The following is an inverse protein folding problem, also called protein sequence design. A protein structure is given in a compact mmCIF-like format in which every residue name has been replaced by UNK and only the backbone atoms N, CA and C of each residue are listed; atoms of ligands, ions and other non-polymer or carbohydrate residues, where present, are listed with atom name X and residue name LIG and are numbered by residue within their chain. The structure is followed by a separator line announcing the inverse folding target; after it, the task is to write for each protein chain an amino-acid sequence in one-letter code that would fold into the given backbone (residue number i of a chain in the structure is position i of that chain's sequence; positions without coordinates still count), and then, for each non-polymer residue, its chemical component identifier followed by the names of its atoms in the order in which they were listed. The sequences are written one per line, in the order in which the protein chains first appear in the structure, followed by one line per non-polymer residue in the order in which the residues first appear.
data_IF_311575048934
#
_entry.id   IF_311575048934
#
_cell.length_a   1.000
_cell.length_b   1.000
_cell.length_c   1.000
_cell.angle_alpha   90.00
_cell.angle_beta   90.00
_cell.angle_gamma   90.00
#
_symmetry.space_group_name_H-M   'P 1'
#
loop_
_entity.id
_entity.type
_entity.pdbx_description
1 polymer ?
#
# COMPACT_ATOMS: atom_id res chain seq x y z
N UNK A 1 -18.35 3.41 14.14
CA UNK A 1 -18.37 3.21 12.61
C UNK A 1 -16.95 2.32 12.65
N UNK A 2 -17.12 1.62 12.62
CA UNK A 2 -15.69 0.64 11.74
C UNK A 2 -15.51 0.88 10.71
N UNK A 3 -13.70 1.41 10.27
CA UNK A 3 -13.63 1.23 9.13
C UNK A 3 -13.37 1.37 7.88
N UNK A 4 -13.94 -0.32 7.78
CA UNK A 4 -14.38 -0.11 6.77
C UNK A 4 -16.12 0.09 6.00
N UNK A 5 -16.82 0.90 7.10
CA UNK A 5 -18.53 0.66 7.28
C UNK A 5 -17.91 2.19 6.73
N UNK A 6 -17.38 3.06 6.89
CA UNK A 6 -16.64 4.35 7.02
C UNK A 6 -16.22 4.43 5.03
N UNK A 7 -15.20 3.35 4.84
CA UNK A 7 -14.49 3.63 3.54
C UNK A 7 -15.93 2.65 2.37
N UNK A 8 -16.68 1.89 2.85
CA UNK A 8 -17.86 1.39 2.12
C UNK A 8 -18.49 2.53 1.63
N UNK A 9 -18.77 3.44 2.59
CA UNK A 9 -19.65 4.99 2.12
C UNK A 9 -18.84 5.95 1.51
N UNK A 10 -17.53 5.87 1.73
CA UNK A 10 -16.97 7.09 0.52
C UNK A 10 -17.10 6.32 -0.81
N UNK A 11 -16.28 5.01 -1.14
CA UNK A 11 -16.47 4.38 -2.23
C UNK A 11 -17.69 4.33 -2.84
N UNK A 12 -18.79 4.72 -2.24
CA UNK A 12 -20.17 4.93 -2.77
C UNK A 12 -20.65 6.32 -3.34
N UNK A 13 -19.54 7.43 -2.70
CA UNK A 13 -19.62 8.51 -3.09
C UNK A 13 -19.39 8.90 -4.81
N UNK A 14 -20.55 9.76 -5.17
CA UNK A 14 -20.64 10.14 -6.92
C UNK A 14 -19.28 11.23 -6.57
N UNK A 15 -19.17 12.42 -5.79
CA UNK A 15 -18.54 13.42 -5.94
C UNK A 15 -16.92 12.81 -5.67
N UNK A 16 -16.38 12.66 -6.97
CA UNK A 16 -14.77 12.51 -7.31
C UNK A 16 -13.96 13.10 -5.75
N UNK A 17 -14.27 14.93 -5.77
CA UNK A 17 -13.13 15.65 -5.06
C UNK A 17 -13.96 15.42 -3.97
N UNK A 18 -15.04 15.06 -3.27
CA UNK A 18 -15.42 14.84 -2.17
C UNK A 18 -14.81 13.74 -1.51
N UNK A 19 -14.51 12.20 -2.63
CA UNK A 19 -14.71 11.34 -2.05
C UNK A 19 -12.65 11.08 -1.73
N UNK A 20 -12.04 11.88 -2.78
CA UNK A 20 -10.96 11.78 -2.70
C UNK A 20 -10.57 12.79 -0.97
N UNK A 21 -10.89 14.00 -0.94
CA UNK A 21 -10.44 14.35 0.46
C UNK A 21 -11.29 13.48 1.49
N UNK A 22 -12.13 12.82 1.27
CA UNK A 22 -12.65 11.85 2.28
C UNK A 22 -11.49 10.60 2.84
N UNK A 23 -10.70 10.45 1.50
CA UNK A 23 -9.37 8.82 1.53
C UNK A 23 -8.53 9.63 2.35
N UNK A 24 -8.07 11.12 2.28
CA UNK A 24 -6.78 11.52 2.43
C UNK A 24 -7.30 11.87 3.69
N UNK A 25 -8.26 12.08 4.76
CA UNK A 25 -8.71 11.83 5.72
C UNK A 25 -8.88 11.39 6.58
N UNK A 26 -8.94 9.67 5.76
CA UNK A 26 -8.56 8.26 6.45
C UNK A 26 -7.19 8.25 6.72
N UNK A 27 -6.31 8.51 5.59
CA UNK A 27 -4.46 8.41 5.86
C UNK A 27 -4.25 9.73 7.13
N UNK A 28 -4.95 10.58 7.26
CA UNK A 28 -4.88 11.18 8.51
C UNK A 28 -4.77 10.11 9.87
N UNK A 29 -6.13 9.62 9.91
CA UNK A 29 -6.78 8.55 11.02
C UNK A 29 -5.56 7.12 11.25
N UNK A 30 -5.10 7.09 9.92
CA UNK A 30 -4.00 6.04 9.69
C UNK A 30 -2.81 6.22 10.36
N UNK A 31 -2.58 7.65 9.90
CA UNK A 31 -1.09 7.77 10.47
C UNK A 31 -1.10 8.26 12.43
N UNK A 32 -1.87 8.86 12.62
CA UNK A 32 -2.24 9.53 13.88
C UNK A 32 -3.31 8.80 14.70
N UNK A 33 -4.21 7.59 14.44
CA UNK A 33 -5.08 7.11 15.49
C UNK A 33 -4.63 6.42 16.18
N UNK A 34 -5.89 5.48 16.84
CA UNK A 34 -5.95 4.78 17.74
C UNK A 34 -6.79 3.65 17.54
N UNK A 35 -6.77 2.94 16.33
CA UNK A 35 -7.91 1.97 15.82
C UNK A 35 -7.58 0.98 16.30
N UNK A 36 -7.83 -0.02 16.36
CA UNK A 36 -7.65 -1.98 16.46
C UNK A 36 -6.78 -2.20 15.36
N UNK A 37 -5.88 -2.83 15.27
CA UNK A 37 -5.35 -3.44 14.71
C UNK A 37 -5.92 -4.10 13.52
N UNK A 38 -6.83 -5.19 14.08
CA UNK A 38 -7.47 -5.85 13.17
C UNK A 38 -8.34 -4.72 12.07
N UNK A 39 -8.85 -3.99 12.72
CA UNK A 39 -9.34 -2.87 12.23
C UNK A 39 -9.08 -2.46 10.90
N UNK A 40 -7.56 -1.61 11.37
CA UNK A 40 -6.80 -1.33 10.63
C UNK A 40 -6.33 -2.20 9.55
N UNK A 41 -6.33 -3.28 9.74
CA UNK A 41 -6.00 -4.83 8.34
C UNK A 41 -7.06 -4.23 7.82
N UNK A 42 -8.40 -4.57 8.39
CA UNK A 42 -9.46 -5.07 7.00
C UNK A 42 -9.55 -4.09 6.67
N UNK A 43 -9.87 -2.69 7.26
CA UNK A 43 -9.66 -1.10 6.19
C UNK A 43 -8.71 -1.18 5.04
N UNK A 44 -7.49 -1.40 5.07
CA UNK A 44 -6.62 -1.55 4.16
C UNK A 44 -6.64 -2.51 2.99
N UNK A 45 -6.91 -3.42 3.58
CA UNK A 45 -7.68 -4.87 2.30
C UNK A 45 -8.53 -4.09 1.60
N UNK A 46 -9.38 -3.41 2.27
CA UNK A 46 -10.58 -2.64 1.08
C UNK A 46 -9.84 -1.64 0.65
N UNK A 47 -8.90 -0.98 0.96
CA UNK A 47 -8.11 0.01 0.04
C UNK A 47 -7.25 -0.26 -1.17
N UNK A 48 -6.89 -1.46 -0.53
CA UNK A 48 -5.87 -2.60 -2.12
C UNK A 48 -6.93 -3.26 -2.85
N UNK A 49 -8.12 -3.66 -2.32
CA UNK A 49 -8.84 -4.46 -3.12
C UNK A 49 -9.96 -2.81 -4.29
N UNK A 50 -9.58 -2.13 -3.83
CA UNK A 50 -10.53 -1.27 -4.37
C UNK A 50 -9.63 0.04 -5.26
N UNK A 51 -8.29 -0.35 -5.11
CA UNK A 51 -7.26 0.87 -5.56
C UNK A 51 -6.87 0.05 -6.99
N UNK A 52 -6.87 -1.11 -7.26
CA UNK A 52 -6.44 -2.15 -8.52
C UNK A 52 -7.51 -2.01 -9.31
N UNK A 53 -8.43 -1.61 -9.12
CA UNK A 53 -9.67 -1.45 -9.93
C UNK A 53 -9.90 0.36 -10.55
N UNK A 54 -9.69 0.76 -9.34
CA UNK A 54 -9.40 2.40 -9.51
C UNK A 54 -8.78 3.36 -10.78
N UNK A 55 -9.95 3.92 -12.03
CA UNK A 55 -9.17 4.58 -13.40
C UNK A 55 -8.66 6.22 -12.62
N UNK A 56 -9.91 6.29 -11.99
CA UNK A 56 -8.82 8.12 -11.74
C UNK A 56 -7.26 8.20 -10.62
N UNK A 57 -7.00 8.56 -11.81
CA UNK A 57 -5.45 9.02 -11.24
C UNK A 57 -5.64 9.45 -9.89
N UNK A 58 -5.81 10.59 -9.41
CA UNK A 58 -5.76 11.42 -8.15
C UNK A 58 -6.45 10.93 -7.27
N UNK A 59 -7.54 9.80 -7.43
CA UNK A 59 -8.05 9.03 -6.08
C UNK A 59 -7.14 8.07 -5.86
N UNK A 60 -6.45 7.10 -7.03
CA UNK A 60 -5.76 5.78 -7.07
C UNK A 60 -4.39 6.55 -6.28
N UNK A 61 -3.85 7.69 -6.00
CA UNK A 61 -2.88 7.98 -5.73
C UNK A 61 -2.98 8.41 -4.06
N UNK A 62 -3.96 8.94 -3.92
CA UNK A 62 -4.80 9.59 -2.66
C UNK A 62 -5.04 8.14 -1.44
N UNK A 63 -5.19 6.84 -2.69
CA UNK A 63 -5.50 6.08 -1.68
C UNK A 63 -3.92 4.76 -1.59
N UNK A 64 -3.38 4.89 -2.78
CA UNK A 64 -1.90 4.39 -2.59
C UNK A 64 -1.33 5.13 -1.67
N UNK A 65 -1.26 6.49 -1.25
CA UNK A 65 -0.79 7.31 0.16
C UNK A 65 -1.64 6.98 1.35
N UNK A 66 -2.93 6.54 1.25
CA UNK A 66 -3.32 6.12 2.46
C UNK A 66 -2.98 4.70 3.30
N UNK A 67 -2.68 3.86 1.85
CA UNK A 67 -1.93 2.74 2.53
C UNK A 67 -1.13 2.75 3.10
N UNK A 68 -0.47 3.80 2.41
CA UNK A 68 1.59 3.67 2.92
C UNK A 68 1.54 4.32 3.73
N UNK A 69 0.51 5.45 4.72
CA UNK A 69 0.72 5.93 6.12
C UNK A 69 0.35 4.85 6.90
N UNK A 70 -0.86 3.60 6.50
CA UNK A 70 -0.97 2.41 7.75
C UNK A 70 0.18 1.82 7.68
N UNK A 71 0.73 1.50 6.74
CA UNK A 71 2.36 0.42 6.32
C UNK A 71 2.90 1.44 7.77
N UNK A 72 3.73 2.82 7.10
CA UNK A 72 4.76 3.25 7.90
C UNK A 72 4.61 3.38 9.10
N UNK A 73 3.38 3.75 9.67
CA UNK A 73 2.88 4.24 11.12
C UNK A 73 2.04 3.66 11.95
N UNK A 74 1.40 2.27 11.40
CA UNK A 74 0.70 1.34 12.11
C UNK A 74 1.43 -0.05 12.34
N UNK A 75 2.56 -0.55 11.11
CA UNK A 75 3.07 -1.54 10.65
C UNK A 75 2.30 -2.93 10.69
N UNK A 76 1.55 -2.79 9.93
CA UNK A 76 0.54 -3.84 9.56
C UNK A 76 0.70 -4.14 8.00
N UNK A 77 2.40 -3.81 7.62
CA UNK A 77 2.13 -4.58 6.23
C UNK A 77 2.54 -6.20 5.69
N UNK A 78 3.08 -6.35 7.33
CA UNK A 78 3.14 -8.12 7.04
C UNK A 78 1.89 -9.14 6.87
N UNK A 79 0.66 -8.27 7.34
CA UNK A 79 -1.18 -8.84 7.57
C UNK A 79 -1.24 -8.42 6.26
N UNK A 80 -1.30 -7.62 5.69
CA UNK A 80 -2.66 -6.68 4.43
C UNK A 80 -2.09 -7.94 3.35
N UNK A 81 -3.21 -8.21 2.12
CA UNK A 81 -3.50 -8.74 1.12
C UNK A 81 -2.32 -7.91 0.13
N UNK A 82 -0.96 -7.98 -0.02
CA UNK A 82 -0.24 -7.36 -0.92
C UNK A 82 -0.35 -8.29 -1.99
N UNK A 83 -0.62 -9.45 -2.17
CA UNK A 83 -0.63 -10.53 -3.26
C UNK A 83 -1.58 -9.94 -4.21
N UNK A 84 -2.83 -8.93 -4.49
CA UNK A 84 -3.64 -8.87 -4.82
C UNK A 84 -2.82 -7.35 -6.00
N UNK A 85 -1.76 -7.18 -5.54
CA UNK A 85 -0.89 -6.27 -6.64
C UNK A 85 -0.59 -6.77 -7.54
N UNK A 86 -0.20 -8.06 -7.47
CA UNK A 86 0.72 -8.87 -8.27
C UNK A 86 0.38 -9.03 -9.87
N UNK A 87 -0.76 -9.29 -10.06
CA UNK A 87 -0.80 -9.18 -11.53
C UNK A 87 -1.46 -7.83 -12.50
N UNK A 88 -0.56 -7.05 -11.73
CA UNK A 88 -1.21 -5.65 -11.92
C UNK A 88 -0.02 -4.79 -12.05
N UNK A 89 0.96 -5.84 -11.49
CA UNK A 89 2.35 -4.47 -10.95
C UNK A 89 3.26 -4.26 -12.19
N UNK A 90 3.33 -4.81 -13.57
CA UNK A 90 4.16 -4.77 -14.80
C UNK A 90 3.34 -3.50 -15.34
N UNK A 91 1.86 -3.70 -15.03
CA UNK A 91 1.46 -2.57 -15.71
C UNK A 91 0.57 -1.05 -15.22
N UNK A 92 1.90 -0.88 -14.08
CA UNK A 92 1.21 0.64 -13.13
C UNK A 92 2.29 1.53 -13.72
N UNK A 93 2.07 2.68 -13.39
CA UNK A 93 3.21 3.96 -13.62
C UNK A 93 3.82 4.17 -12.48
N UNK A 94 5.04 4.41 -13.06
CA UNK A 94 6.19 4.43 -12.45
C UNK A 94 5.96 5.17 -10.73
N UNK A 95 5.30 6.22 -10.70
CA UNK A 95 5.01 6.58 -9.40
C UNK A 95 3.99 5.79 -8.85
N UNK A 96 2.87 5.20 -9.01
CA UNK A 96 1.97 4.07 -8.22
C UNK A 96 3.23 3.22 -7.89
N UNK A 97 4.17 2.21 -8.91
CA UNK A 97 4.55 1.11 -8.82
C UNK A 97 5.57 1.58 -7.68
N UNK A 98 6.13 2.64 -7.59
CA UNK A 98 7.45 2.58 -6.25
C UNK A 98 6.67 2.65 -4.59
N UNK A 99 4.92 3.01 -4.78
CA UNK A 99 4.43 2.88 -3.68
C UNK A 99 4.22 1.25 -3.73
N UNK A 100 3.73 -0.04 -4.83
CA UNK A 100 3.73 -1.20 -4.38
C UNK A 100 4.93 -1.80 -3.82
N UNK A 101 6.27 -1.23 -4.80
CA UNK A 101 7.27 -1.90 -4.60
C UNK A 101 8.19 -1.84 -2.66
N UNK A 102 7.26 -0.35 -2.21
CA UNK A 102 8.00 -0.10 -0.77
C UNK A 102 7.14 -1.30 0.26
N UNK A 103 5.64 -1.00 -0.05
CA UNK A 103 4.98 -2.19 0.16
C UNK A 103 5.36 -3.58 0.17
N UNK A 104 5.79 -4.13 -0.49
CA UNK A 104 6.30 -5.64 -0.62
C UNK A 104 7.94 -5.68 0.29
N UNK A 105 8.38 -4.42 -0.17
CA UNK A 105 9.40 -4.19 0.95
C UNK A 105 8.90 -4.47 2.47
N UNK A 106 8.34 -3.59 2.83
CA UNK A 106 8.06 -3.61 4.20
C UNK A 106 7.29 -4.70 4.41
N UNK A 107 6.50 -5.88 3.83
CA UNK A 107 6.04 -6.33 4.20
C UNK A 107 6.78 -7.54 4.98
N UNK A 108 8.23 -7.96 4.83
CA UNK A 108 8.96 -8.74 4.98
C UNK A 108 9.36 -9.77 4.63
N UNK A 109 8.05 -9.84 4.07
CA UNK A 109 7.94 -11.37 2.85
C UNK A 109 8.76 -12.17 2.05
N UNK A 110 9.65 -12.85 2.36
CA UNK A 110 10.46 -13.49 1.21
C UNK A 110 9.98 -14.03 -0.27
N UNK A 111 8.80 -14.17 -0.33
CA UNK A 111 8.20 -14.62 -1.08
C UNK A 111 7.74 -13.53 -2.30
N UNK A 112 8.24 -12.16 -2.49
CA UNK A 112 8.34 -11.06 -3.07
C UNK A 112 9.68 -10.96 -3.60
N UNK A 113 10.88 -11.37 -2.87
CA UNK A 113 12.18 -11.42 -3.22
C UNK A 113 12.27 -11.42 -4.88
N UNK A 114 11.85 -12.54 -5.61
CA UNK A 114 12.20 -13.11 -7.04
C UNK A 114 10.92 -11.52 -7.85
N UNK A 115 10.05 -10.99 -7.52
CA UNK A 115 9.10 -10.37 -7.91
C UNK A 115 10.23 -8.76 -7.91
N UNK A 116 10.41 -8.31 -6.99
CA UNK A 116 11.50 -7.42 -6.46
C UNK A 116 12.85 -7.33 -7.42
N UNK A 117 13.58 -8.28 -7.78
CA UNK A 117 14.84 -8.87 -8.12
C UNK A 117 14.32 -8.18 -9.95
N UNK A 118 13.13 -8.57 -10.58
CA UNK A 118 13.07 -8.39 -11.48
C UNK A 118 12.83 -6.78 -11.87
N UNK A 119 12.69 -5.89 -10.86
CA UNK A 119 12.74 -4.23 -11.11
C UNK A 119 14.25 -3.94 -11.03
N UNK A 120 14.97 -4.62 -10.65
CA UNK A 120 16.44 -4.08 -10.58
C UNK A 120 17.03 -3.84 -12.00
N UNK A 121 16.46 -4.30 -13.07
CA UNK A 121 16.87 -3.94 -14.67
C UNK A 121 15.90 -2.74 -15.29
N UNK A 122 15.12 -2.61 -14.41
CA UNK A 122 14.00 -1.68 -15.03
C UNK A 122 14.75 -0.08 -15.76
N UNK A 123 13.79 0.04 -17.12
CA UNK A 123 15.00 1.62 -17.43
C UNK A 123 14.21 2.58 -16.36
N UNK A 124 13.60 2.94 -15.77
CA UNK A 124 13.16 3.49 -14.44
C UNK A 124 14.76 3.49 -13.52
N UNK A 125 15.26 4.77 -13.28
CA UNK A 125 16.45 4.57 -12.40
C UNK A 125 15.43 4.19 -10.45
N UNK A 126 14.55 5.08 -10.58
CA UNK A 126 13.09 5.33 -9.49
C UNK A 126 13.18 3.93 -8.91
N UNK A 127 12.77 3.13 -9.91
CA UNK A 127 11.87 1.88 -10.03
C UNK A 127 13.22 0.70 -9.61
N UNK A 128 14.51 0.97 -9.84
CA UNK A 128 15.75 0.59 -9.91
C UNK A 128 16.18 0.82 -8.15
N UNK A 129 16.02 2.09 -7.71
CA UNK A 129 16.27 2.88 -6.53
C UNK A 129 15.12 2.01 -5.46
N UNK A 130 13.87 1.86 -5.86
CA UNK A 130 12.69 1.67 -4.77
C UNK A 130 13.06 -0.24 -4.40
N UNK A 131 13.49 -0.84 -5.79
CA UNK A 131 13.62 -2.07 -5.52
C UNK A 131 14.48 -2.41 -5.01
N UNK A 132 15.79 -1.74 -4.70
CA UNK A 132 16.77 -2.18 -3.86
C UNK A 132 16.44 -1.70 -2.40
N UNK A 133 15.81 -0.50 -2.14
CA UNK A 133 15.40 -0.47 -0.66
C UNK A 133 14.56 -1.01 -0.45
N UNK A 134 13.55 -1.96 -1.24
CA UNK A 134 12.36 -2.99 -0.62
C UNK A 134 12.96 -4.24 -0.48
N UNK A 135 13.95 -4.63 -1.09
CA UNK A 135 14.89 -5.64 -0.67
C UNK A 135 15.70 -5.24 0.44
N UNK A 136 16.29 -4.46 0.71
CA UNK A 136 17.24 -4.20 1.93
C UNK A 136 16.11 -4.22 2.95
N UNK A 137 14.98 -4.12 2.78
CA UNK A 137 14.19 -3.57 3.95
C UNK A 137 13.40 -5.23 4.29
N UNK A 138 13.20 -6.32 3.25
CA UNK A 138 12.90 -7.39 3.59
C UNK A 138 14.10 -7.64 4.21
N UNK A 139 15.84 -8.00 4.24
CA UNK A 139 16.80 -8.53 5.00
C UNK A 139 16.55 -7.58 6.02
N UNK A 140 16.30 -6.61 6.15
CA UNK A 140 16.31 -5.69 7.62
C UNK A 140 15.29 -6.61 8.84
N UNK A 141 14.38 -6.63 8.01
CA UNK A 141 12.62 -7.14 8.85
C UNK A 141 13.52 -8.70 9.67
N UNK A 142 13.61 -9.59 8.27
CA UNK A 142 14.24 -10.99 8.68
C UNK A 142 15.39 -10.71 9.97
N UNK A 143 16.20 -10.27 9.61
CA UNK A 143 17.30 -9.87 10.39
C UNK A 143 17.15 -9.93 12.31
N UNK A 144 15.98 -9.24 12.12
CA UNK A 144 15.49 -8.52 13.23
C UNK A 144 14.20 -9.14 14.22
N UNK A 145 13.74 -10.64 13.82
CA UNK A 145 12.91 -11.60 13.83
C UNK A 145 14.43 -12.03 14.97
N UNK A 146 13.88 -12.04 16.35
CA UNK A 146 14.76 -12.42 17.32
C UNK A 146 13.79 -13.78 17.73
N UNK A 147 14.24 -14.89 17.41
CA UNK A 147 13.90 -16.58 18.04
C UNK A 147 13.45 -16.10 19.65
#
# INVERSE_FOLDING_TARGET
MKLVEKLNSIFSMDDEVEKENAIEAIGDILEYGGLDTNEIIEGVNSLISYVVLEKNDTLKESILHTINNAIVYQNVAAEISLDVFIPYISSLKVEYLTYVISFLGFSGNHKYVPILETFLIHPSKEIQEAAKEALSEIKYRNSNIKE
#
